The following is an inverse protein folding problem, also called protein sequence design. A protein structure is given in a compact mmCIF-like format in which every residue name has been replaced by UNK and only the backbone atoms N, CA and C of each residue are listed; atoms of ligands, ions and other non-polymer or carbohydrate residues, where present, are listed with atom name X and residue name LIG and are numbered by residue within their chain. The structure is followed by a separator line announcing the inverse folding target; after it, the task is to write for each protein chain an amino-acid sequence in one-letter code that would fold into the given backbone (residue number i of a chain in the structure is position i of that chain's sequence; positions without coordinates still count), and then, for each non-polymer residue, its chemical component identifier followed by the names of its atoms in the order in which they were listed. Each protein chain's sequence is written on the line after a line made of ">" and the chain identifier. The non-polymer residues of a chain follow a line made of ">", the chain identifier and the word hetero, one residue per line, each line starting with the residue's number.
data_IF_396334451711
#
_entry.id   IF_396334451711
#
_cell.length_a   1.000
_cell.length_b   1.000
_cell.length_c   1.000
_cell.angle_alpha   90.00
_cell.angle_beta   90.00
_cell.angle_gamma   90.00
#
_symmetry.space_group_name_H-M   'P 1'
#
loop_
_entity.id
_entity.type
_entity.pdbx_description
1 polymer ?
#
# COMPACT_ATOMS: atom_id res chain seq x y z
N UNK A 1 -17.84 -12.38 4.47
CA UNK A 1 -18.83 -10.90 5.55
C UNK A 1 -20.10 -11.12 5.02
N UNK A 2 -21.48 -11.42 5.49
CA UNK A 2 -22.71 -11.31 5.13
C UNK A 2 -23.48 -10.21 5.46
N UNK A 3 -22.85 -9.58 6.92
CA UNK A 3 -23.19 -8.22 7.56
C UNK A 3 -22.48 -7.82 8.64
N UNK A 4 -21.50 -6.55 7.63
CA UNK A 4 -20.37 -5.68 8.71
C UNK A 4 -21.31 -5.48 9.86
N UNK A 5 -22.52 -5.11 10.50
CA UNK A 5 -22.87 -4.24 11.63
C UNK A 5 -22.61 -5.08 12.45
N UNK A 6 -22.95 -6.75 12.40
CA UNK A 6 -23.07 -7.95 13.55
C UNK A 6 -21.85 -8.49 13.24
N UNK A 7 -20.99 -8.26 12.43
CA UNK A 7 -19.71 -9.02 11.94
C UNK A 7 -20.74 -10.33 11.64
N UNK A 8 -21.36 -10.66 10.74
CA UNK A 8 -21.96 -11.77 10.78
C UNK A 8 -20.48 -12.19 9.78
N UNK A 9 -20.28 -12.98 9.91
CA UNK A 9 -19.50 -14.45 8.51
C UNK A 9 -19.85 -15.49 8.42
N UNK A 10 -19.76 -16.05 6.95
CA UNK A 10 -20.36 -17.60 6.51
C UNK A 10 -18.97 -17.94 6.10
N UNK A 11 -18.59 -19.03 6.97
CA UNK A 11 -17.46 -20.14 6.61
C UNK A 11 -17.57 -20.91 5.89
N UNK A 12 -16.81 -21.78 4.77
CA UNK A 12 -17.19 -22.66 3.98
C UNK A 12 -15.64 -23.31 4.05
N UNK A 13 -16.14 -24.81 4.85
CA UNK A 13 -15.54 -26.14 5.11
C UNK A 13 -14.56 -26.30 3.77
N UNK A 14 -13.65 -26.06 3.02
CA UNK A 14 -13.04 -27.10 1.82
C UNK A 14 -12.45 -28.14 2.45
N UNK A 15 -12.00 -28.47 3.78
CA UNK A 15 -11.73 -30.29 3.65
C UNK A 15 -12.43 -31.16 3.47
N UNK A 16 -11.75 -32.28 2.68
CA UNK A 16 -12.54 -33.36 2.68
C UNK A 16 -12.82 -34.41 3.66
N UNK A 17 -12.34 -34.85 4.85
CA UNK A 17 -12.43 -34.95 5.97
C UNK A 17 -12.86 -34.67 7.15
N UNK A 18 -11.98 -33.32 7.48
CA UNK A 18 -11.47 -32.84 8.39
C UNK A 18 -13.07 -31.35 9.06
N UNK A 19 -13.90 -31.62 9.60
CA UNK A 19 -14.63 -30.92 10.42
C UNK A 19 -13.81 -29.75 11.22
N UNK A 20 -14.81 -28.31 10.55
CA UNK A 20 -13.46 -27.04 11.18
C UNK A 20 -14.00 -27.00 12.76
N UNK A 21 -14.74 -28.01 13.54
CA UNK A 21 -14.51 -28.19 15.01
C UNK A 21 -13.11 -28.53 15.83
N UNK A 22 -12.36 -28.70 14.84
CA UNK A 22 -10.71 -28.97 15.17
C UNK A 22 -9.83 -27.97 15.16
N UNK A 23 -10.35 -26.68 14.73
CA UNK A 23 -9.60 -25.43 14.76
C UNK A 23 -10.78 -24.65 15.53
N UNK A 24 -9.72 -23.65 16.04
CA UNK A 24 -10.39 -22.11 16.45
C UNK A 24 -9.87 -21.30 15.95
N UNK A 25 -11.25 -20.17 15.85
CA UNK A 25 -11.35 -19.04 15.09
C UNK A 25 -10.38 -18.12 15.97
N UNK A 26 -9.69 -17.27 15.65
CA UNK A 26 -9.33 -16.13 16.16
C UNK A 26 -9.64 -14.89 15.52
N UNK A 27 -10.48 -13.74 15.78
CA UNK A 27 -10.93 -12.85 15.22
C UNK A 27 -10.86 -11.37 16.23
N UNK A 28 -10.21 -10.06 15.22
CA UNK A 28 -9.66 -9.06 15.68
C UNK A 28 -10.37 -7.96 14.69
N UNK A 29 -10.88 -7.15 15.66
CA UNK A 29 -11.20 -5.73 14.63
C UNK A 29 -10.10 -4.34 15.09
N UNK A 30 -9.31 -4.41 13.81
CA UNK A 30 -8.39 -3.27 13.97
C UNK A 30 -8.48 -2.03 13.42
N UNK A 31 -8.35 -1.39 14.18
CA UNK A 31 -8.25 0.40 13.31
C UNK A 31 -7.07 0.82 12.61
N UNK A 32 -7.27 1.57 11.48
CA UNK A 32 -6.26 2.01 10.61
C UNK A 32 -5.16 2.97 11.46
N UNK A 33 -4.91 3.09 12.59
CA UNK A 33 -3.97 3.24 13.34
C UNK A 33 -3.13 1.97 13.95
N UNK A 34 -3.40 0.56 13.32
CA UNK A 34 -2.98 -0.68 13.91
C UNK A 34 -3.35 -0.99 15.25
N UNK A 35 -4.70 -0.37 16.14
CA UNK A 35 -4.84 -0.77 17.26
C UNK A 35 -5.70 -1.74 17.09
N UNK A 36 -6.19 -2.88 17.88
CA UNK A 36 -6.94 -3.57 18.16
C UNK A 36 -9.01 -2.71 19.02
N UNK A 37 -9.46 -2.96 18.15
CA UNK A 37 -10.51 -2.34 18.86
C UNK A 37 -11.03 -3.22 19.42
N UNK A 38 -11.61 -4.48 19.36
CA UNK A 38 -12.18 -5.75 19.93
C UNK A 38 -11.46 -7.06 19.01
N UNK A 39 -11.89 -8.03 19.80
CA UNK A 39 -11.36 -9.16 19.57
C UNK A 39 -11.59 -10.85 20.37
N UNK A 40 -11.47 -11.74 19.71
CA UNK A 40 -12.39 -13.03 20.82
C UNK A 40 -11.80 -14.42 19.77
N UNK A 41 -12.22 -15.41 20.61
CA UNK A 41 -12.69 -16.77 19.33
C UNK A 41 -13.56 -17.65 19.43
N UNK A 42 -13.75 -18.52 18.54
CA UNK A 42 -14.92 -18.89 18.36
C UNK A 42 -14.47 -20.26 17.76
N UNK A 43 -15.36 -21.15 18.02
CA UNK A 43 -15.52 -22.79 17.13
C UNK A 43 -16.30 -22.70 16.54
N UNK A 44 -16.25 -23.24 15.50
CA UNK A 44 -17.69 -23.53 14.27
C UNK A 44 -17.26 -25.35 14.48
N UNK A 45 -18.62 -25.47 14.36
CA UNK A 45 -18.86 -27.26 13.81
C UNK A 45 -20.11 -27.20 12.39
N UNK A 46 -18.54 -27.82 11.62
CA UNK A 46 -18.97 -27.40 10.10
C UNK A 46 -18.38 -28.51 9.23
N UNK A 47 -19.16 -29.19 9.05
CA UNK A 47 -18.65 -30.75 8.00
C UNK A 47 -18.44 -30.24 6.99
N UNK A 48 -17.25 -31.10 6.40
CA UNK A 48 -16.58 -31.28 4.85
C UNK A 48 -17.47 -30.78 4.10
N UNK A 49 -17.48 -29.57 3.29
CA UNK A 49 -17.84 -29.17 2.22
C UNK A 49 -19.24 -28.38 2.25
N UNK A 50 -19.29 -28.09 3.40
CA UNK A 50 -20.48 -27.50 4.15
C UNK A 50 -19.74 -26.08 4.52
N UNK A 51 -21.13 -25.66 4.64
CA UNK A 51 -21.07 -24.08 5.27
C UNK A 51 -21.73 -23.47 6.74
N UNK A 52 -21.29 -22.60 7.14
CA UNK A 52 -21.64 -22.30 8.65
C UNK A 52 -22.30 -20.69 8.42
N UNK A 53 -22.80 -20.08 8.90
CA UNK A 53 -22.64 -18.41 9.00
C UNK A 53 -23.06 -18.74 10.67
N UNK A 54 -22.13 -17.48 11.11
CA UNK A 54 -22.62 -16.67 12.41
C UNK A 54 -21.61 -15.54 13.29
N UNK A 55 -22.63 -14.70 13.65
CA UNK A 55 -22.40 -13.35 14.47
C UNK A 55 -20.89 -13.59 15.10
N UNK A 56 -20.01 -12.48 15.18
CA UNK A 56 -19.13 -12.23 15.90
C UNK A 56 -19.28 -11.60 16.98
N UNK A 57 -20.60 -10.65 16.59
CA UNK A 57 -20.66 -9.67 17.63
C UNK A 57 -21.23 -8.14 16.77
N UNK A 58 -21.37 -7.21 17.34
CA UNK A 58 -21.81 -5.67 16.55
C UNK A 58 -20.30 -5.09 17.78
N UNK A 59 -19.32 -4.32 16.73
CA UNK A 59 -18.50 -3.47 17.24
C UNK A 59 -18.46 -1.81 17.05
N UNK A 60 -18.30 -0.95 18.22
CA UNK A 60 -18.57 0.46 17.91
C UNK A 60 -16.93 0.70 17.52
N UNK A 61 -17.35 1.19 17.02
CA UNK A 61 -15.78 1.84 16.01
C UNK A 61 -15.48 3.49 16.72
N UNK A 62 -14.26 3.86 17.33
CA UNK A 62 -13.98 5.31 18.22
C UNK A 62 -14.09 6.04 16.60
N UNK A 63 -14.44 7.37 16.98
CA UNK A 63 -14.59 8.43 16.36
C UNK A 63 -13.45 8.98 15.54
N UNK A 64 -12.21 8.59 16.35
CA UNK A 64 -10.52 8.68 15.80
C UNK A 64 -10.26 7.50 14.35
N UNK A 65 -10.79 7.01 14.79
CA UNK A 65 -10.83 5.35 13.81
C UNK A 65 -11.61 6.51 12.40
N UNK A 66 -10.79 6.26 11.33
CA UNK A 66 -11.10 6.04 9.78
C UNK A 66 -12.05 4.92 9.53
N UNK A 67 -11.25 4.19 8.99
CA UNK A 67 -11.45 2.67 8.43
C UNK A 67 -10.99 1.66 9.75
N UNK A 68 -12.05 0.25 9.41
CA UNK A 68 -11.12 -0.29 10.54
C UNK A 68 -11.51 -1.83 9.66
N UNK A 69 -10.77 -2.49 10.40
CA UNK A 69 -10.51 -4.07 9.55
C UNK A 69 -11.07 -5.53 10.07
N UNK A 70 -11.54 -6.21 9.69
CA UNK A 70 -12.02 -7.36 10.59
C UNK A 70 -11.16 -8.41 10.45
N UNK A 71 -10.05 -9.11 11.09
CA UNK A 71 -8.98 -9.97 10.78
C UNK A 71 -9.78 -11.03 11.15
N UNK A 72 -9.87 -12.97 10.23
CA UNK A 72 -10.27 -13.89 10.74
C UNK A 72 -8.63 -14.46 10.49
N UNK A 73 -8.41 -15.39 11.63
CA UNK A 73 -7.62 -16.44 11.74
C UNK A 73 -7.67 -17.83 12.55
N UNK A 74 -7.53 -18.94 11.83
CA UNK A 74 -7.63 -20.00 12.08
C UNK A 74 -6.27 -20.79 12.42
N UNK A 75 -5.97 -21.58 13.83
CA UNK A 75 -5.25 -22.25 13.76
C UNK A 75 -6.05 -23.53 14.62
N UNK A 76 -5.23 -24.53 14.67
CA UNK A 76 -5.85 -26.05 14.86
C UNK A 76 -5.71 -26.41 16.44
N UNK A 77 -6.64 -27.10 16.93
CA UNK A 77 -6.41 -27.10 18.20
C UNK A 77 -4.96 -28.27 18.56
N UNK A 78 -5.04 -28.97 17.86
CA UNK A 78 -4.09 -29.75 18.29
C UNK A 78 -2.66 -30.00 16.71
N UNK A 79 -1.62 -29.89 17.51
CA UNK A 79 -0.42 -30.26 16.77
C UNK A 79 -0.08 -31.61 15.87
N UNK A 80 -0.40 -31.33 14.43
CA UNK A 80 0.79 -32.49 14.07
C UNK A 80 2.11 -32.35 13.78
N UNK A 81 2.79 -33.44 13.20
CA UNK A 81 4.05 -33.05 13.02
C UNK A 81 4.87 -32.15 12.48
N UNK A 82 3.85 -31.66 11.16
CA UNK A 82 4.38 -30.65 10.63
C UNK A 82 3.81 -29.18 10.73
N UNK A 83 2.93 -28.84 11.80
CA UNK A 83 1.77 -27.54 11.59
C UNK A 83 1.77 -27.30 13.46
N UNK A 84 2.22 -26.65 14.22
CA UNK A 84 1.86 -26.67 15.63
C UNK A 84 0.29 -25.66 16.21
N UNK A 85 -0.09 -25.85 17.03
CA UNK A 85 -1.30 -25.05 17.59
C UNK A 85 -1.70 -23.48 17.52
N UNK A 86 -0.10 -23.21 16.97
CA UNK A 86 -0.30 -21.78 17.04
C UNK A 86 0.17 -21.09 15.33
N UNK A 87 0.15 -22.38 14.54
CA UNK A 87 0.56 -22.14 13.47
C UNK A 87 -1.43 -21.73 12.54
N UNK A 88 -0.94 -20.59 11.58
CA UNK A 88 -2.30 -19.94 10.94
C UNK A 88 -2.74 -21.10 9.83
N UNK A 89 -3.62 -21.76 9.53
CA UNK A 89 -3.72 -23.24 9.09
C UNK A 89 -4.88 -22.28 7.54
N UNK A 90 -5.47 -20.90 7.73
CA UNK A 90 -6.41 -20.01 6.87
C UNK A 90 -6.70 -18.33 7.72
N UNK A 91 -6.58 -17.36 6.76
CA UNK A 91 -7.19 -16.50 7.08
C UNK A 91 -7.85 -15.69 6.34
N UNK A 92 -8.02 -14.40 6.53
CA UNK A 92 -9.28 -13.88 5.77
C UNK A 92 -8.84 -11.94 6.28
N UNK A 93 -9.58 -11.48 5.67
CA UNK A 93 -8.96 -9.36 5.96
C UNK A 93 -10.48 -9.29 5.40
N UNK A 94 -11.21 -8.72 6.14
CA UNK A 94 -12.12 -7.46 5.08
C UNK A 94 -12.17 -6.16 5.65
N UNK A 95 -12.65 -5.59 4.64
CA UNK A 95 -12.67 -3.97 5.32
C UNK A 95 -14.00 -3.58 5.50
N UNK A 96 -14.11 -3.54 7.26
CA UNK A 96 -15.49 -2.47 7.52
C UNK A 96 -15.88 -1.01 6.98
N UNK A 97 -16.93 -0.84 6.88
CA UNK A 97 -17.02 0.18 6.30
C UNK A 97 -17.05 1.69 6.54
N UNK A 98 -16.55 2.76 5.87
CA UNK A 98 -15.71 3.91 6.49
C UNK A 98 -16.53 4.00 7.91
N UNK A 99 -16.22 4.64 8.26
CA UNK A 99 -16.88 5.17 9.77
C UNK A 99 -16.99 6.53 9.56
N UNK A 100 -18.44 6.71 10.23
CA UNK A 100 -19.17 7.97 9.19
C UNK A 100 -19.22 9.03 10.38
N UNK A 101 -18.45 8.43 11.76
CA UNK A 101 -18.07 9.16 12.82
C UNK A 101 -16.67 9.68 12.85
N UNK A 102 -15.74 9.31 12.03
CA UNK A 102 -14.46 9.66 11.73
C UNK A 102 -14.70 11.81 11.72
N UNK A 103 -13.75 12.13 12.50
CA UNK A 103 -13.18 13.26 12.39
C UNK A 103 -11.73 13.28 12.12
N UNK A 104 -11.15 13.85 11.37
CA UNK A 104 -9.93 14.06 11.28
C UNK A 104 -9.24 15.37 11.79
N UNK A 105 -7.81 14.92 12.72
CA UNK A 105 -7.50 15.68 13.45
C UNK A 105 -6.87 17.04 12.90
N UNK A 106 -7.55 17.88 13.06
CA UNK A 106 -6.55 19.39 12.25
C UNK A 106 -5.24 19.59 12.99
N UNK A 107 -4.37 18.70 11.99
CA UNK A 107 -2.62 18.93 11.96
C UNK A 107 -2.02 19.89 11.00
N UNK A 108 -1.38 20.77 11.98
CA UNK A 108 -1.10 22.24 11.07
C UNK A 108 0.58 21.94 11.00
N UNK A 109 1.22 21.27 10.45
CA UNK A 109 2.87 21.51 10.21
C UNK A 109 3.56 21.91 8.58
N UNK A 110 2.65 22.96 7.86
CA UNK A 110 3.75 23.23 6.89
C UNK A 110 4.24 23.98 7.32
N UNK A 111 4.32 24.73 8.38
CA UNK A 111 5.32 25.43 8.78
C UNK A 111 7.00 24.96 9.56
N UNK A 112 6.67 23.64 9.62
CA UNK A 112 7.73 22.67 10.29
C UNK A 112 8.57 22.14 8.98
N UNK A 113 7.98 22.36 7.88
CA UNK A 113 8.24 21.55 6.54
C UNK A 113 9.15 22.58 5.69
N UNK A 114 10.14 22.56 5.28
CA UNK A 114 10.99 23.35 3.58
C UNK A 114 11.02 21.93 2.47
N UNK A 115 11.00 22.08 1.35
CA UNK A 115 10.96 21.60 0.51
C UNK A 115 11.90 22.58 -0.29
N UNK A 116 12.61 21.78 -1.48
CA UNK A 116 13.69 22.34 -2.27
C UNK A 116 13.58 21.59 -3.69
N UNK A 117 13.45 22.20 -4.77
CA UNK A 117 13.00 20.85 -6.49
C UNK A 117 14.31 21.74 -7.04
N UNK A 118 14.92 20.85 -7.65
CA UNK A 118 16.25 20.97 -8.50
C UNK A 118 16.09 21.25 -9.81
N UNK A 119 16.26 22.86 -9.92
CA UNK A 119 15.87 23.81 -11.28
C UNK A 119 16.74 23.17 -12.24
N UNK A 120 17.62 22.61 -12.38
CA UNK A 120 18.26 21.21 -13.62
C UNK A 120 17.32 19.91 -13.72
N UNK A 121 16.78 19.47 -12.76
CA UNK A 121 16.25 17.99 -12.86
C UNK A 121 14.27 18.12 -12.99
N UNK A 122 14.33 19.04 -12.22
CA UNK A 122 12.91 19.01 -11.59
C UNK A 122 12.71 17.90 -10.36
N UNK A 123 13.65 17.29 -10.17
CA UNK A 123 13.34 16.58 -8.82
C UNK A 123 13.20 17.31 -7.57
N UNK A 124 12.45 16.23 -6.83
CA UNK A 124 12.38 17.25 -5.27
C UNK A 124 13.53 16.83 -4.72
N UNK A 125 14.49 17.69 -4.33
CA UNK A 125 15.86 17.37 -3.66
C UNK A 125 15.61 17.23 -2.73
N UNK A 126 15.21 18.00 -1.76
CA UNK A 126 14.91 18.06 -0.39
C UNK A 126 13.25 17.89 0.54
N UNK A 127 13.16 17.52 1.23
CA UNK A 127 12.13 17.41 2.17
C UNK A 127 12.88 17.05 4.07
N UNK A 128 12.47 18.66 4.27
CA UNK A 128 13.04 18.89 5.45
C UNK A 128 12.16 18.97 6.52
N UNK A 129 11.83 18.18 7.30
CA UNK A 129 10.55 18.21 8.80
C UNK A 129 11.27 18.12 9.84
N UNK A 130 10.70 19.43 10.14
CA UNK A 130 11.27 20.10 12.23
C UNK A 130 13.05 19.99 12.10
N UNK A 131 13.83 20.62 11.16
CA UNK A 131 15.22 20.63 10.44
C UNK A 131 15.78 19.09 9.84
N UNK A 132 15.10 18.06 9.90
CA UNK A 132 15.37 16.76 10.00
C UNK A 132 15.67 16.41 8.29
N UNK A 133 16.19 16.30 7.67
CA UNK A 133 16.33 15.69 6.54
C UNK A 133 15.59 14.81 5.87
N UNK A 134 14.47 14.07 5.42
CA UNK A 134 13.73 12.92 4.75
C UNK A 134 13.90 12.20 3.85
N UNK A 135 14.77 12.70 2.73
CA UNK A 135 15.32 11.92 1.83
C UNK A 135 16.69 11.54 1.53
N UNK A 136 17.24 10.55 1.57
CA UNK A 136 18.11 9.77 1.27
C UNK A 136 19.14 10.60 -0.41
N UNK A 137 17.86 10.49 -1.37
CA UNK A 137 18.19 11.17 -2.71
C UNK A 137 17.20 12.09 -3.04
N UNK A 138 17.17 12.62 -4.39
CA UNK A 138 16.58 13.52 -5.24
C UNK A 138 14.99 12.47 -5.26
N UNK A 139 13.76 12.56 -5.09
CA UNK A 139 12.74 11.83 -6.07
C UNK A 139 12.87 11.93 -7.61
N UNK A 140 13.20 11.44 -8.11
CA UNK A 140 12.74 11.22 -9.59
C UNK A 140 11.90 10.26 -10.11
N UNK A 141 11.70 10.45 -11.56
CA UNK A 141 10.63 9.37 -12.43
C UNK A 141 11.63 7.99 -12.42
N UNK A 142 10.94 6.86 -12.21
CA UNK A 142 11.88 5.66 -12.96
C UNK A 142 11.03 5.04 -13.60
N UNK A 143 11.25 4.60 -15.19
CA UNK A 143 10.34 3.62 -15.32
C UNK A 143 11.00 1.99 -15.58
N UNK A 144 12.00 1.65 -14.51
CA UNK A 144 12.64 0.81 -14.08
C UNK A 144 12.34 0.26 -13.00
N UNK A 145 12.03 -1.25 -12.66
CA UNK A 145 12.46 -1.81 -11.70
C UNK A 145 13.43 -3.21 -11.61
N UNK A 146 14.24 -3.92 -11.09
CA UNK A 146 14.93 -4.97 -10.63
C UNK A 146 13.65 -5.56 -11.35
N UNK A 147 14.61 -6.28 -12.23
CA UNK A 147 14.51 -7.63 -12.69
C UNK A 147 14.26 -8.99 -11.79
N UNK A 148 13.04 -9.93 -11.75
CA UNK A 148 13.04 -10.89 -11.01
C UNK A 148 13.61 -12.51 -12.00
N UNK A 149 13.79 -13.16 -11.50
CA UNK A 149 13.92 -14.48 -12.40
C UNK A 149 12.96 -14.66 -13.05
N UNK A 150 12.11 -14.64 -12.89
CA UNK A 150 10.69 -15.18 -13.72
C UNK A 150 11.16 -14.29 -14.91
N UNK A 151 11.10 -12.91 -15.03
CA UNK A 151 11.54 -11.64 -15.78
C UNK A 151 12.52 -11.93 -16.92
N UNK A 152 13.59 -13.03 -16.15
CA UNK A 152 14.93 -13.22 -17.25
C UNK A 152 14.59 -14.51 -17.48
N UNK A 153 13.99 -15.48 -17.54
CA UNK A 153 13.73 -16.80 -18.46
C UNK A 153 13.07 -16.30 -19.58
N UNK A 154 12.43 -15.25 -20.15
CA UNK A 154 11.81 -14.99 -21.33
C UNK A 154 12.57 -14.81 -22.22
N UNK A 155 12.33 -15.33 -23.22
CA UNK A 155 13.82 -15.16 -24.69
C UNK A 155 13.57 -13.85 -24.88
N UNK A 156 12.48 -13.42 -25.37
CA UNK A 156 11.89 -12.23 -25.82
C UNK A 156 11.57 -11.19 -24.87
N UNK A 157 11.39 -11.35 -23.13
CA UNK A 157 11.24 -10.75 -22.18
C UNK A 157 11.24 -8.89 -22.32
N UNK A 158 10.49 -8.42 -21.85
CA UNK A 158 10.51 -6.92 -21.78
C UNK A 158 11.89 -6.35 -20.66
N UNK A 159 12.01 -7.18 -19.81
CA UNK A 159 13.04 -6.90 -18.66
C UNK A 159 14.77 -7.02 -19.27
N UNK A 160 14.65 -7.73 -20.34
CA UNK A 160 15.99 -8.17 -20.49
C UNK A 160 16.16 -6.55 -21.86
N UNK A 161 15.20 -6.23 -22.42
CA UNK A 161 14.82 -4.72 -23.05
C UNK A 161 15.03 -3.43 -22.25
N UNK A 162 14.84 -3.72 -21.00
CA UNK A 162 14.60 -2.63 -19.97
C UNK A 162 16.18 -2.10 -20.11
N UNK A 163 16.93 -3.33 -19.23
CA UNK A 163 18.19 -2.71 -19.23
C UNK A 163 19.39 -2.41 -20.21
N UNK A 164 19.25 -3.23 -21.84
CA UNK A 164 19.54 -3.15 -22.57
C UNK A 164 19.49 -1.57 -23.43
N UNK A 165 17.90 -1.15 -23.26
CA UNK A 165 17.74 0.11 -23.82
C UNK A 165 18.18 1.24 -22.53
N UNK A 166 18.88 0.61 -21.70
CA UNK A 166 19.41 1.72 -20.33
C UNK A 166 18.53 2.13 -19.60
N UNK A 167 17.24 1.92 -19.32
CA UNK A 167 16.07 2.03 -18.33
C UNK A 167 16.50 1.98 -17.11
N UNK A 168 17.47 1.08 -16.51
CA UNK A 168 18.37 1.34 -15.50
C UNK A 168 18.94 2.73 -15.29
N UNK A 169 19.30 3.36 -15.75
CA UNK A 169 19.99 4.84 -16.18
C UNK A 169 19.75 5.88 -16.97
N UNK A 170 18.23 5.79 -16.22
CA UNK A 170 17.45 7.19 -17.22
C UNK A 170 17.96 8.40 -16.45
N UNK A 171 18.11 9.65 -17.31
CA UNK A 171 18.05 10.88 -17.37
C UNK A 171 16.79 11.67 -17.20
N UNK A 172 17.04 12.79 -16.42
CA UNK A 172 16.11 13.66 -16.42
C UNK A 172 16.37 14.97 -16.40
N UNK A 173 16.16 15.64 -17.23
CA UNK A 173 16.44 16.81 -17.34
C UNK A 173 15.41 17.91 -17.72
N UNK A 174 15.24 19.07 -16.89
CA UNK A 174 13.90 20.37 -16.62
C UNK A 174 14.37 20.54 -17.67
N UNK A 175 12.95 21.21 -18.50
CA UNK A 175 12.84 22.14 -19.25
C UNK A 175 11.99 23.18 -18.92
N UNK A 176 11.54 23.07 -17.76
CA UNK A 176 10.94 24.57 -17.16
C UNK A 176 10.93 23.74 -15.53
N UNK A 177 11.21 24.73 -14.47
CA UNK A 177 11.01 24.62 -12.95
C UNK A 177 10.79 26.11 -12.76
N UNK A 178 9.51 25.86 -12.16
CA UNK A 178 8.99 27.23 -10.73
C UNK A 178 8.83 26.25 -9.73
N UNK A 179 9.76 26.90 -8.79
CA UNK A 179 9.64 26.85 -7.27
C UNK A 179 9.20 27.90 -6.28
N UNK A 180 8.58 27.50 -5.22
CA UNK A 180 8.41 28.32 -4.15
C UNK A 180 8.33 27.18 -2.51
N UNK A 181 8.44 27.97 -1.66
CA UNK A 181 8.76 27.17 -0.32
C UNK A 181 7.17 26.20 0.09
N UNK A 182 6.38 26.67 -0.79
CA UNK A 182 4.79 25.53 -0.85
C UNK A 182 4.92 24.78 -1.90
N UNK A 183 5.49 24.55 -2.86
CA UNK A 183 5.31 23.63 -4.30
C UNK A 183 6.21 24.28 -5.39
N UNK A 184 6.04 23.93 -6.64
CA UNK A 184 6.36 24.57 -7.90
C UNK A 184 5.80 23.47 -8.89
N UNK A 185 6.03 23.69 -10.03
CA UNK A 185 6.08 23.11 -10.70
C UNK A 185 7.53 22.62 -12.03
N UNK A 186 7.37 21.22 -12.24
CA UNK A 186 8.40 21.16 -13.02
C UNK A 186 7.79 20.38 -14.52
N UNK A 187 8.57 20.83 -15.50
CA UNK A 187 8.61 20.24 -16.74
C UNK A 187 9.84 19.41 -17.48
N UNK A 188 10.20 18.40 -17.23
CA UNK A 188 11.12 17.58 -17.63
C UNK A 188 10.52 16.42 -18.86
N UNK A 189 12.00 16.62 -19.19
CA UNK A 189 12.55 15.54 -20.47
C UNK A 189 13.36 14.32 -19.37
N UNK A 190 12.39 13.38 -20.36
CA UNK A 190 13.20 11.69 -19.55
C UNK A 190 13.89 11.16 -20.80
N UNK A 191 15.10 10.62 -20.52
CA UNK A 191 16.11 9.50 -21.51
C UNK A 191 16.64 8.57 -20.93
N UNK A 192 16.98 7.68 -21.85
CA UNK A 192 17.26 6.33 -21.10
C UNK A 192 19.31 7.03 -21.54
N UNK A 193 20.11 5.85 -20.76
CA UNK A 193 21.33 5.90 -21.20
C UNK A 193 22.11 6.30 -22.37
N UNK A 194 21.15 5.94 -22.89
CA UNK A 194 21.79 5.95 -25.25
C UNK A 194 21.21 6.91 -25.50
N UNK A 195 20.65 7.96 -24.75
CA UNK A 195 20.65 9.60 -24.93
C UNK A 195 18.79 9.44 -26.20
N UNK A 196 18.61 8.37 -26.06
CA UNK A 196 17.02 8.12 -26.67
C UNK A 196 15.84 8.99 -25.86
N UNK A 197 15.37 9.88 -26.10
CA UNK A 197 14.49 10.39 -25.41
C UNK A 197 13.06 9.39 -25.21
N UNK A 198 12.47 9.01 -23.55
CA UNK A 198 11.36 8.52 -23.86
C UNK A 198 10.19 9.11 -23.57
N UNK A 199 10.18 10.17 -23.36
CA UNK A 199 9.07 11.43 -23.11
C UNK A 199 9.20 12.24 -22.63
N UNK A 200 7.94 12.97 -22.23
CA UNK A 200 8.01 14.31 -21.29
C UNK A 200 7.21 14.05 -20.09
N UNK A 201 7.42 14.68 -18.96
CA UNK A 201 6.81 14.63 -17.50
C UNK A 201 6.75 15.75 -17.35
N UNK A 202 5.35 16.14 -16.34
CA UNK A 202 5.27 16.94 -15.59
C UNK A 202 4.93 16.75 -14.01
N UNK A 203 5.41 17.36 -12.95
CA UNK A 203 5.33 17.26 -11.68
C UNK A 203 4.95 18.46 -10.83
N UNK A 204 3.70 18.41 -10.26
CA UNK A 204 3.49 19.40 -9.57
C UNK A 204 3.58 19.49 -7.97
N UNK A 205 4.14 19.74 -7.55
CA UNK A 205 4.52 20.07 -5.90
C UNK A 205 3.62 20.96 -5.25
N UNK A 206 2.39 20.62 -4.19
CA UNK A 206 1.56 21.05 -3.09
C UNK A 206 1.87 20.89 -1.48
N UNK A 207 2.34 21.53 -1.21
CA UNK A 207 2.62 21.32 0.35
C UNK A 207 1.38 21.78 1.02
N UNK A 208 0.55 21.13 1.79
CA UNK A 208 -0.82 20.88 2.68
C UNK A 208 -0.67 21.17 3.63
N UNK A 209 -1.16 22.15 4.19
CA UNK A 209 -1.59 22.60 5.60
C UNK A 209 -0.82 21.45 6.88
N UNK A 210 -1.32 20.27 7.02
CA UNK A 210 -0.43 19.39 7.53
C UNK A 210 0.60 19.02 7.01
N UNK A 211 1.77 19.46 6.39
CA UNK A 211 2.97 19.25 5.94
C UNK A 211 2.88 17.91 5.33
N UNK A 212 1.83 17.67 4.56
CA UNK A 212 2.41 16.61 3.42
C UNK A 212 2.63 17.38 2.43
N UNK A 213 2.99 16.48 1.42
CA UNK A 213 3.58 17.09 -0.18
C UNK A 213 2.76 16.10 -0.44
N UNK A 214 1.74 16.49 -1.54
CA UNK A 214 1.17 16.25 -3.02
C UNK A 214 1.92 16.31 -4.07
N UNK A 215 2.36 15.01 -4.49
CA UNK A 215 3.05 15.14 -5.96
C UNK A 215 2.26 14.73 -6.56
N UNK A 216 1.55 15.39 -7.85
CA UNK A 216 1.10 15.30 -9.02
C UNK A 216 2.03 14.96 -10.37
N UNK A 217 2.11 13.88 -10.51
CA UNK A 217 3.22 12.98 -11.79
C UNK A 217 2.03 12.90 -13.40
N UNK A 218 2.48 13.77 -14.17
CA UNK A 218 1.81 13.29 -15.62
C UNK A 218 3.29 12.85 -16.40
N UNK A 219 2.88 11.92 -17.21
CA UNK A 219 4.09 11.34 -18.10
C UNK A 219 3.22 11.38 -19.30
N UNK A 220 3.79 11.72 -20.61
CA UNK A 220 3.58 11.69 -21.68
C UNK A 220 4.58 10.47 -22.74
N UNK A 221 4.44 9.57 -22.68
CA UNK A 221 5.67 8.64 -23.95
C UNK A 221 5.96 9.42 -24.99
N UNK A 222 7.20 9.27 -25.30
CA UNK A 222 7.31 9.87 -26.58
C UNK A 222 7.15 8.15 -27.80
N UNK A 223 5.80 8.27 -28.27
CA UNK A 223 5.35 7.31 -29.12
C UNK A 223 6.52 6.94 -30.79
N UNK A 224 7.28 7.66 -30.84
CA UNK A 224 7.97 7.61 -32.04
C UNK A 224 9.79 7.22 -31.89
N UNK A 225 9.78 6.75 -30.71
CA UNK A 225 11.20 6.31 -29.43
C UNK A 225 11.19 4.66 -29.70
#
# INVERSE_FOLDING_TARGET
>A
LTDPKKLTVEVKNWYDFTNLNAYTLHWQVMGDDGKVIAEGTRKADCAPHEAVTFSLGAVKLPSTIREAYLNLSWTPDKATPFIGTHDEVAYDQFVLSANKGYRAPEIKLADKVKIDIDPATGALRSYIYKGKEMLSSPVVLSLYRPVTDNDSREKTGGAKVWRKEGLDNMIQKATFVKASETGGKAEVELWNAKGVKLGMATFVYTLQSNGALKVKTTFLPDTSA
#
